data_IF_639524164037
#
_entry.id   IF_639524164037
#
_cell.length_a   1.000
_cell.length_b   1.000
_cell.length_c   1.000
_cell.angle_alpha   90.00
_cell.angle_beta   90.00
_cell.angle_gamma   90.00
#
_symmetry.space_group_name_H-M   'P 1'
#
loop_
_entity.id
_entity.type
_entity.pdbx_description
1 polymer ?
#
# COMPACT_ATOMS: atom_id res chain seq x y z
N UNK A 1 38.79 -22.66 21.42
CA UNK A 1 37.92 -23.75 22.26
C UNK A 1 37.08 -23.09 21.54
N UNK A 2 35.90 -23.19 20.27
CA UNK A 2 34.92 -22.22 19.89
C UNK A 2 33.78 -22.84 21.05
N UNK A 3 33.25 -21.68 21.43
CA UNK A 3 32.20 -21.61 22.41
C UNK A 3 30.66 -21.52 21.79
N UNK A 4 29.59 -22.17 22.33
CA UNK A 4 28.72 -22.73 21.70
C UNK A 4 27.30 -21.14 21.34
N UNK A 5 27.93 -20.19 22.03
CA UNK A 5 27.74 -19.18 22.11
C UNK A 5 27.69 -18.27 20.74
N UNK A 6 28.48 -19.09 19.99
CA UNK A 6 29.11 -18.52 18.29
C UNK A 6 28.14 -19.00 17.51
N UNK A 7 27.66 -19.95 17.40
CA UNK A 7 26.97 -20.28 16.60
C UNK A 7 25.30 -20.38 17.01
N UNK A 8 24.21 -19.72 17.73
CA UNK A 8 23.20 -19.23 17.84
C UNK A 8 23.29 -17.31 18.11
N UNK A 9 23.14 -16.71 17.07
CA UNK A 9 22.27 -15.35 17.32
C UNK A 9 23.63 -14.53 16.81
N UNK A 10 23.47 -14.45 15.35
CA UNK A 10 23.83 -13.00 14.98
C UNK A 10 22.75 -12.60 14.91
N UNK A 11 23.02 -11.28 16.09
CA UNK A 11 21.99 -10.55 16.36
C UNK A 11 21.70 -9.81 15.49
N UNK A 12 20.72 -10.02 14.55
CA UNK A 12 21.11 -8.95 13.50
C UNK A 12 19.93 -7.94 14.53
N UNK A 13 21.30 -7.04 13.88
CA UNK A 13 21.01 -5.56 14.04
C UNK A 13 19.61 -5.02 13.38
N UNK A 14 18.17 -4.71 15.03
CA UNK A 14 16.85 -4.68 14.34
C UNK A 14 16.73 -2.83 14.09
N UNK A 15 17.39 -2.48 12.93
CA UNK A 15 16.91 -1.77 12.02
C UNK A 15 16.76 -1.62 10.74
N UNK A 16 16.75 -2.26 10.09
CA UNK A 16 15.96 -2.79 8.63
C UNK A 16 14.89 -3.65 8.36
N UNK A 17 13.65 -3.41 9.40
CA UNK A 17 12.90 -4.31 9.17
C UNK A 17 11.61 -2.83 8.45
N UNK A 18 11.74 -1.89 7.67
CA UNK A 18 11.04 -1.34 6.67
C UNK A 18 10.05 -1.89 6.08
N UNK A 19 9.00 -1.76 6.37
CA UNK A 19 7.99 -2.20 5.26
C UNK A 19 7.82 -2.76 3.82
N UNK A 20 9.20 -2.07 2.92
CA UNK A 20 9.22 -1.50 1.35
C UNK A 20 8.88 -0.78 1.00
N UNK A 21 8.11 -0.15 1.77
CA UNK A 21 7.57 1.20 1.12
C UNK A 21 5.72 0.97 0.79
N UNK A 22 5.46 -0.56 1.45
CA UNK A 22 4.27 -1.39 0.79
C UNK A 22 2.78 -0.47 1.83
N UNK A 23 1.92 0.24 1.31
CA UNK A 23 0.99 0.20 1.37
C UNK A 23 -0.22 -0.59 2.40
N UNK A 24 -0.23 -1.55 0.87
CA UNK A 24 -1.40 -2.64 1.22
C UNK A 24 -1.33 -3.85 0.68
N UNK A 25 -1.90 -5.02 1.73
CA UNK A 25 -1.40 -6.15 1.46
C UNK A 25 -3.00 -6.73 1.15
N UNK A 26 -3.09 -7.26 0.15
CA UNK A 26 -4.34 -8.40 -0.17
C UNK A 26 -3.99 -9.40 0.08
N UNK A 27 -4.76 -10.37 0.99
CA UNK A 27 -4.83 -11.44 0.96
C UNK A 27 -6.09 -12.23 0.02
N UNK A 28 -5.25 -12.92 -0.86
CA UNK A 28 -6.15 -13.33 -1.86
C UNK A 28 -6.11 -15.06 -1.98
N UNK A 29 -6.60 -15.23 -1.43
CA UNK A 29 -7.20 -17.08 -1.24
C UNK A 29 -7.67 -17.82 -2.57
N UNK A 30 -7.19 -18.81 -3.26
CA UNK A 30 -7.18 -19.71 -4.70
C UNK A 30 -7.90 -21.18 -3.83
N UNK A 31 -9.06 -21.42 -4.07
CA UNK A 31 -9.55 -22.81 -3.71
C UNK A 31 -9.49 -23.58 -4.48
N UNK A 32 -8.86 -24.97 -4.45
CA UNK A 32 -8.73 -26.05 -5.78
C UNK A 32 -9.76 -25.88 -6.40
N UNK A 33 -11.13 -26.24 -5.58
CA UNK A 33 -11.96 -26.73 -6.63
C UNK A 33 -12.47 -25.76 -7.63
N UNK A 34 -12.25 -24.58 -7.75
CA UNK A 34 -12.73 -23.32 -8.17
C UNK A 34 -11.69 -22.33 -8.92
N UNK A 35 -10.54 -23.26 -9.42
CA UNK A 35 -9.24 -22.45 -9.75
C UNK A 35 -9.72 -21.48 -10.74
N UNK A 36 -10.19 -21.97 -11.77
CA UNK A 36 -10.83 -20.96 -13.03
C UNK A 36 -11.11 -19.84 -13.08
N UNK A 37 -12.11 -19.70 -12.00
CA UNK A 37 -12.51 -18.77 -12.03
C UNK A 37 -11.75 -17.75 -10.79
N UNK A 38 -10.97 -18.34 -10.13
CA UNK A 38 -10.33 -17.76 -9.06
C UNK A 38 -8.33 -16.90 -10.23
N UNK A 39 -8.49 -17.45 -10.97
CA UNK A 39 -7.11 -17.12 -12.10
C UNK A 39 -8.42 -15.85 -13.03
N UNK A 40 -9.08 -15.87 -12.96
CA UNK A 40 -10.11 -14.89 -13.94
C UNK A 40 -10.63 -14.07 -13.03
N UNK A 41 -10.67 -13.87 -11.58
CA UNK A 41 -10.70 -12.97 -10.86
C UNK A 41 -9.61 -12.84 -10.12
N UNK A 42 -8.22 -13.32 -10.34
CA UNK A 42 -6.93 -12.59 -10.15
C UNK A 42 -6.73 -11.72 -10.80
N UNK A 43 -6.24 -11.61 -12.50
CA UNK A 43 -6.40 -11.05 -13.53
C UNK A 43 -7.37 -10.00 -13.72
N UNK A 44 -8.56 -9.93 -13.00
CA UNK A 44 -9.35 -8.68 -13.33
C UNK A 44 -8.71 -8.15 -11.89
N UNK A 45 -8.51 -8.38 -10.76
CA UNK A 45 -7.88 -7.45 -9.86
C UNK A 45 -6.83 -7.00 -10.15
N UNK A 46 -5.82 -6.92 -10.65
CA UNK A 46 -4.54 -6.76 -10.99
C UNK A 46 -4.57 -5.62 -11.74
N UNK A 47 -5.66 -6.28 -13.00
CA UNK A 47 -6.02 -5.05 -14.16
C UNK A 47 -6.85 -3.56 -13.76
N UNK A 48 -7.74 -3.85 -12.73
CA UNK A 48 -8.28 -2.88 -11.61
C UNK A 48 -7.75 -2.27 -10.86
N UNK A 49 -6.52 -2.92 -10.11
CA UNK A 49 -5.36 -2.06 -9.37
C UNK A 49 -4.54 -0.89 -10.47
N UNK A 50 -3.81 -1.73 -11.57
CA UNK A 50 -3.07 -0.87 -12.37
C UNK A 50 -3.99 0.05 -12.91
N UNK A 51 -5.22 0.06 -12.96
CA UNK A 51 -5.90 0.76 -13.71
C UNK A 51 -6.28 2.55 -12.89
N UNK A 52 -6.33 2.19 -11.28
CA UNK A 52 -6.06 3.53 -11.21
C UNK A 52 -4.94 3.94 -10.54
N UNK A 53 -3.50 3.51 -10.89
CA UNK A 53 -2.10 4.10 -11.24
C UNK A 53 -2.06 3.30 -9.52
N UNK A 54 -2.25 2.41 -9.26
CA UNK A 54 -1.71 1.28 -8.27
C UNK A 54 -0.41 0.15 -8.80
N UNK A 55 0.42 0.87 -8.03
CA UNK A 55 1.37 -0.30 -8.54
C UNK A 55 1.05 -1.88 -7.58
N UNK A 56 1.12 -2.86 -8.26
CA UNK A 56 1.15 -4.26 -7.60
C UNK A 56 2.28 -5.32 -7.03
N UNK A 57 2.44 -6.10 -6.56
CA UNK A 57 3.57 -6.73 -6.79
C UNK A 57 3.00 -8.24 -6.08
N UNK A 58 3.09 -9.03 -6.25
CA UNK A 58 2.77 -11.06 -5.94
C UNK A 58 3.72 -11.71 -5.13
N UNK A 59 3.44 -12.20 -4.36
CA UNK A 59 3.98 -13.08 -3.62
C UNK A 59 3.50 -14.59 -3.34
N UNK A 60 3.94 -15.57 -2.99
CA UNK A 60 3.59 -16.56 -2.29
C UNK A 60 3.02 -16.58 -0.74
N UNK A 61 1.81 -16.59 -0.85
CA UNK A 61 1.88 -16.57 0.86
C UNK A 61 1.92 -18.32 1.42
N UNK A 62 0.24 -18.29 2.46
CA UNK A 62 0.05 -19.54 2.85
C UNK A 62 -0.26 -20.80 1.78
N UNK A 63 -0.27 -22.22 1.56
CA UNK A 63 -0.48 -22.97 0.76
C UNK A 63 -2.20 -22.39 0.18
N UNK A 64 -2.13 -22.29 -0.78
CA UNK A 64 -3.60 -21.85 -1.59
C UNK A 64 -4.01 -20.27 -1.47
N UNK A 65 -2.69 -19.63 -1.31
CA UNK A 65 -2.99 -18.15 -1.07
C UNK A 65 -1.92 -17.33 -2.11
N UNK A 66 -2.04 -16.24 -2.35
CA UNK A 66 -1.38 -15.33 -2.66
C UNK A 66 -1.52 -14.11 -1.86
N UNK A 67 -0.07 -13.33 -2.00
CA UNK A 67 0.08 -12.17 -0.94
C UNK A 67 -0.13 -11.18 -2.38
N UNK A 68 -0.89 -10.05 -2.69
CA UNK A 68 -1.03 -8.85 -3.47
C UNK A 68 -0.26 -7.73 -2.76
N UNK A 69 0.98 -7.56 -2.84
CA UNK A 69 1.58 -6.31 -2.34
C UNK A 69 1.11 -4.89 -2.98
N UNK A 70 0.77 -3.98 -2.89
CA UNK A 70 0.18 -2.54 -3.45
C UNK A 70 0.46 -1.48 -2.97
N UNK A 71 0.96 -0.54 -3.65
CA UNK A 71 1.62 1.01 -3.40
C UNK A 71 1.27 1.73 -4.11
N UNK A 72 0.86 3.26 -4.32
CA UNK A 72 1.23 3.85 -5.10
C UNK A 72 2.22 4.49 -5.85
N UNK A 73 1.76 4.34 -7.07
CA UNK A 73 3.02 4.15 -8.28
C UNK A 73 3.36 5.36 -8.15
N UNK A 74 2.69 6.54 -8.15
CA UNK A 74 3.59 7.52 -8.68
C UNK A 74 2.84 8.93 -7.34
N UNK A 75 3.60 9.41 -6.56
CA UNK A 75 3.64 10.88 -5.71
C UNK A 75 2.97 11.91 -6.19
N UNK A 76 2.66 12.01 -6.81
CA UNK A 76 1.76 13.13 -7.67
C UNK A 76 0.66 12.92 -8.00
N UNK A 77 0.14 11.83 -7.98
CA UNK A 77 -1.31 11.38 -8.47
C UNK A 77 -1.55 11.33 -6.75
N UNK A 78 -0.74 10.56 -5.99
CA UNK A 78 -1.28 10.31 -4.53
C UNK A 78 -1.78 12.17 -4.20
N UNK A 79 -0.91 12.84 -4.13
CA UNK A 79 -1.26 14.54 -3.79
C UNK A 79 -1.99 15.24 -4.85
N UNK A 80 -2.65 14.80 -6.11
CA UNK A 80 -3.63 14.80 -6.59
C UNK A 80 -4.94 14.16 -6.52
N UNK A 81 -5.06 13.41 -5.34
CA UNK A 81 -6.15 12.08 -4.58
C UNK A 81 -6.06 13.06 -3.38
N UNK A 82 -5.06 13.28 -2.82
CA UNK A 82 -5.52 13.97 -0.76
C UNK A 82 -5.92 15.02 -1.01
N UNK A 83 -5.77 15.89 -2.14
CA UNK A 83 -6.04 17.34 -2.38
C UNK A 83 -7.71 17.25 -2.83
N UNK A 84 -8.15 16.49 -3.76
CA UNK A 84 -9.16 15.66 -3.99
C UNK A 84 -10.30 15.26 -2.90
N UNK A 85 -9.74 14.63 -2.16
CA UNK A 85 -10.43 14.28 -0.78
C UNK A 85 -10.89 15.12 0.19
N UNK A 86 -9.46 16.48 0.52
CA UNK A 86 -9.70 17.56 1.48
C UNK A 86 -11.09 18.58 0.87
N UNK A 87 -10.60 18.95 -0.29
CA UNK A 87 -11.85 19.43 -1.12
C UNK A 87 -13.34 18.85 -0.79
N UNK A 88 -13.58 17.21 -0.90
CA UNK A 88 -14.57 16.86 -0.65
C UNK A 88 -14.87 17.27 0.59
N UNK A 89 -13.95 16.88 1.73
CA UNK A 89 -14.69 17.08 3.23
C UNK A 89 -14.88 18.28 3.49
N UNK A 90 -14.12 19.47 2.67
CA UNK A 90 -14.72 20.52 3.24
C UNK A 90 -15.81 20.90 2.53
N UNK A 91 -16.34 20.33 1.39
CA UNK A 91 -17.38 21.18 0.72
C UNK A 91 -18.44 20.18 1.77
N UNK A 92 -18.48 18.95 2.53
CA UNK A 92 -19.18 18.22 3.14
C UNK A 92 -19.92 18.79 4.97
N UNK A 93 -18.57 19.62 4.97
CA UNK A 93 -18.37 20.48 6.15
C UNK A 93 -17.87 19.70 7.31
N UNK A 94 -16.74 18.94 7.06
CA UNK A 94 -16.01 18.29 7.71
C UNK A 94 -15.04 18.83 8.32
N UNK A 95 -14.08 19.52 6.82
CA UNK A 95 -13.09 20.22 7.27
C UNK A 95 -13.42 21.63 7.39
N UNK A 96 -12.92 22.60 8.28
CA UNK A 96 -13.38 23.92 8.93
C UNK A 96 -12.50 25.13 8.22
N UNK A 97 -11.55 24.63 6.96
CA UNK A 97 -10.82 25.23 6.45
C UNK A 97 -10.27 24.92 5.03
N UNK A 98 -10.96 25.42 4.04
CA UNK A 98 -11.08 24.95 2.35
C UNK A 98 -9.25 24.94 2.13
N UNK A 99 -8.87 23.75 1.36
CA UNK A 99 -7.48 23.43 0.52
C UNK A 99 -6.93 25.00 -0.36
N UNK A 100 -5.85 25.15 -0.11
CA UNK A 100 -5.75 26.31 -1.05
C UNK A 100 -5.85 26.02 -2.31
N UNK A 101 -5.82 27.09 -3.35
CA UNK A 101 -6.11 26.90 -5.04
C UNK A 101 -4.78 26.55 -5.55
N UNK A 102 -3.67 25.87 -5.29
CA UNK A 102 -2.76 25.22 -5.39
C UNK A 102 -1.78 24.21 -4.60
N UNK A 103 -2.16 23.25 -5.29
CA UNK A 103 -1.91 21.94 -4.88
C UNK A 103 -1.18 21.96 -4.14
N UNK A 104 0.18 22.27 -4.76
CA UNK A 104 1.28 21.95 -4.14
C UNK A 104 1.59 22.41 -2.97
N UNK A 105 1.60 24.00 -2.84
CA UNK A 105 1.00 24.89 -1.71
C UNK A 105 0.42 24.14 -0.65
N UNK A 106 -0.87 23.52 -0.96
CA UNK A 106 -1.69 22.85 0.03
C UNK A 106 -0.89 21.81 0.60
N UNK A 107 -0.40 21.01 -0.35
CA UNK A 107 0.44 19.90 0.53
C UNK A 107 1.63 20.29 1.31
N UNK A 108 2.19 21.10 0.89
CA UNK A 108 3.04 21.94 1.90
C UNK A 108 2.90 22.82 3.21
N UNK A 109 2.06 23.55 2.96
CA UNK A 109 1.25 23.86 4.21
C UNK A 109 0.56 22.99 5.88
N UNK A 110 0.07 21.49 4.43
CA UNK A 110 -0.57 20.19 5.50
C UNK A 110 -0.12 19.50 5.21
N UNK A 111 1.45 18.58 5.24
CA UNK A 111 1.36 17.26 4.87
C UNK A 111 0.70 15.90 4.99
N UNK A 112 1.26 15.19 4.00
CA UNK A 112 -0.06 14.42 4.12
C UNK A 112 -0.03 13.40 5.17
N UNK A 113 -0.35 12.98 5.97
CA UNK A 113 -0.15 11.56 7.38
C UNK A 113 -0.41 10.69 6.69
N UNK A 114 0.47 9.79 7.46
CA UNK A 114 0.39 8.21 7.34
C UNK A 114 -1.21 7.57 7.29
N UNK A 115 -2.02 7.86 7.88
CA UNK A 115 -3.09 7.67 8.25
C UNK A 115 -4.32 8.40 7.06
N UNK A 116 -4.01 9.43 6.45
CA UNK A 116 -4.42 10.01 5.52
C UNK A 116 -3.96 9.37 4.00
N UNK A 117 -2.95 8.80 3.91
CA UNK A 117 -2.20 8.12 2.92
C UNK A 117 -3.20 6.66 2.44
#
# INVERSE_FOLDING_TARGET
MASLRDLYGKQGNGKDSHNFGVDYVVHYKVPPEERDEAEAGFVQLIKSLTKVGLAAEVRNGDPGSLLVFVKMASTELLGQQVYRGRLHDWLQGVRTSGPSSDITKALEDEPVMEAER
#
